data_IF_238982546385
#
_entry.id   IF_238982546385
#
_cell.length_a   1.000
_cell.length_b   1.000
_cell.length_c   1.000
_cell.angle_alpha   90.00
_cell.angle_beta   90.00
_cell.angle_gamma   90.00
#
_symmetry.space_group_name_H-M   'P 1'
#
loop_
_entity.id
_entity.type
_entity.pdbx_description
1 polymer ?
#
# COMPACT_ATOMS: atom_id res chain seq x y z
N UNK A 1 -11.23 26.56 -7.37
CA UNK A 1 -11.27 25.00 -8.04
C UNK A 1 -11.32 24.24 -7.42
N UNK A 2 -12.13 22.99 -7.71
CA UNK A 2 -12.20 22.07 -6.50
C UNK A 2 -11.09 21.29 -6.54
N UNK A 3 -11.12 20.59 -5.23
CA UNK A 3 -10.28 20.32 -4.52
C UNK A 3 -10.16 18.77 -5.59
N UNK A 4 -8.84 18.36 -5.97
CA UNK A 4 -8.70 17.03 -6.60
C UNK A 4 -8.71 15.61 -6.22
N UNK A 5 -9.36 15.19 -6.85
CA UNK A 5 -9.61 13.29 -5.75
C UNK A 5 -8.17 12.73 -6.10
N UNK A 6 -8.48 11.73 -4.91
CA UNK A 6 -7.62 10.75 -4.27
C UNK A 6 -7.33 9.58 -4.67
N UNK A 7 -6.72 8.99 -5.22
CA UNK A 7 -6.35 7.67 -5.89
C UNK A 7 -4.93 6.97 -4.91
N UNK A 8 -5.42 6.40 -4.09
CA UNK A 8 -4.81 6.02 -2.98
C UNK A 8 -4.15 4.28 -3.19
N UNK A 9 -2.65 4.27 -2.87
CA UNK A 9 -1.84 3.45 -2.87
C UNK A 9 -2.12 2.30 -2.17
N UNK A 10 -2.66 1.89 -0.91
CA UNK A 10 -2.89 0.81 -0.33
C UNK A 10 -4.34 0.98 0.62
N UNK A 11 -5.28 -0.07 0.40
CA UNK A 11 -6.09 -0.12 1.67
C UNK A 11 -6.07 -1.89 1.66
N UNK A 12 -7.10 -2.23 3.11
CA UNK A 12 -7.55 -3.70 2.86
C UNK A 12 -8.73 -3.78 3.41
N UNK A 13 -9.67 -2.97 2.86
CA UNK A 13 -10.92 -3.55 2.67
C UNK A 13 -11.24 -4.70 2.45
N UNK A 14 -10.45 -5.39 1.42
CA UNK A 14 -10.86 -6.76 1.09
C UNK A 14 -10.71 -7.46 2.42
N UNK A 15 -9.17 -7.47 3.20
CA UNK A 15 -9.19 -8.18 4.59
C UNK A 15 -10.06 -7.79 5.19
N UNK A 16 -10.48 -6.26 5.62
CA UNK A 16 -12.18 -6.37 6.37
C UNK A 16 -12.96 -6.98 6.26
N UNK A 17 -13.45 -6.94 4.80
CA UNK A 17 -14.75 -7.74 4.62
C UNK A 17 -14.51 -9.53 4.97
N UNK A 18 -13.33 -9.93 4.36
CA UNK A 18 -13.04 -11.19 4.67
C UNK A 18 -13.15 -11.40 6.27
N UNK A 19 -13.09 -10.79 7.38
CA UNK A 19 -12.96 -11.40 8.61
C UNK A 19 -13.91 -10.71 9.06
N UNK A 20 -15.10 -10.00 8.37
CA UNK A 20 -16.51 -9.36 8.60
C UNK A 20 -17.81 -10.30 8.68
N UNK A 21 -18.65 -10.00 10.28
CA UNK A 21 -20.03 -11.04 9.75
C UNK A 21 -20.52 -9.93 8.36
N UNK A 22 -20.93 -8.96 7.96
CA UNK A 22 -21.17 -8.26 6.94
C UNK A 22 -20.50 -8.18 5.87
N UNK A 23 -21.48 -8.59 4.78
CA UNK A 23 -21.13 -9.14 3.64
C UNK A 23 -20.71 -7.66 2.33
N UNK A 24 -20.42 -8.08 1.34
CA UNK A 24 -20.17 -6.98 0.72
C UNK A 24 -21.19 -5.89 0.77
N UNK A 25 -21.88 -5.86 0.36
CA UNK A 25 -23.05 -5.05 0.52
C UNK A 25 -23.33 -3.68 1.57
N UNK A 26 -22.14 -4.38 2.96
CA UNK A 26 -22.04 -2.96 3.47
C UNK A 26 -21.38 -2.01 3.38
N UNK A 27 -20.85 -1.90 2.00
CA UNK A 27 -19.88 -0.63 1.55
C UNK A 27 -20.99 0.29 1.47
N UNK A 28 -22.23 -0.15 0.70
CA UNK A 28 -23.10 0.83 0.23
C UNK A 28 -23.62 1.39 1.99
N UNK A 29 -23.44 1.69 2.82
CA UNK A 29 -24.05 1.93 4.29
C UNK A 29 -23.06 2.38 5.21
N UNK A 30 -23.62 2.79 6.46
CA UNK A 30 -22.74 3.52 7.66
C UNK A 30 -22.33 2.55 7.83
N UNK A 31 -20.80 1.62 7.59
CA UNK A 31 -20.53 0.60 8.32
C UNK A 31 -19.35 1.01 9.14
N UNK A 32 -18.21 -0.14 9.54
CA UNK A 32 -17.13 -0.29 10.62
C UNK A 32 -16.17 0.00 9.10
N UNK A 33 -15.23 0.64 9.78
CA UNK A 33 -13.79 0.70 8.85
C UNK A 33 -13.77 1.76 8.16
N UNK A 34 -12.57 2.64 7.53
CA UNK A 34 -12.54 3.62 6.50
C UNK A 34 -12.84 3.98 5.12
N UNK A 35 -13.15 2.80 4.74
CA UNK A 35 -13.96 2.75 3.18
C UNK A 35 -15.16 2.23 3.26
N UNK A 36 -16.23 2.94 2.95
CA UNK A 36 -17.33 2.94 2.21
C UNK A 36 -17.86 3.85 1.47
N UNK A 37 -18.76 3.58 0.32
CA UNK A 37 -19.39 4.21 -0.73
C UNK A 37 -19.55 6.21 -0.38
N UNK A 38 -20.63 5.92 0.55
CA UNK A 38 -21.32 7.62 0.85
C UNK A 38 -20.02 8.10 1.45
N UNK A 39 -18.70 7.89 2.34
CA UNK A 39 -17.69 8.24 2.58
C UNK A 39 -16.62 8.92 1.56
N UNK A 40 -16.13 7.61 0.55
CA UNK A 40 -15.78 7.92 -0.50
C UNK A 40 -16.32 9.26 -1.49
N UNK A 41 -17.36 9.60 -1.63
CA UNK A 41 -17.90 10.31 -2.15
C UNK A 41 -18.12 11.96 -1.42
N UNK A 42 -17.78 11.99 0.05
CA UNK A 42 -17.79 12.58 0.88
C UNK A 42 -16.45 13.52 0.82
N UNK A 43 -15.55 12.31 0.90
CA UNK A 43 -14.50 12.13 1.11
C UNK A 43 -12.94 12.86 0.00
N UNK A 44 -13.90 12.24 -1.49
CA UNK A 44 -12.90 12.55 -2.45
C UNK A 44 -12.11 11.62 -2.51
N UNK A 45 -12.90 10.73 -2.16
CA UNK A 45 -11.63 9.07 -3.02
C UNK A 45 -12.02 8.88 -4.12
N UNK A 46 -11.03 9.07 -5.07
CA UNK A 46 -11.66 8.00 -6.03
C UNK A 46 -11.63 6.77 -6.74
N UNK A 47 -10.78 6.01 -5.47
CA UNK A 47 -10.41 4.56 -5.50
C UNK A 47 -8.53 4.36 -5.38
N UNK A 48 -8.45 3.08 -5.38
CA UNK A 48 -7.34 3.26 -5.18
C UNK A 48 -6.24 1.32 -5.68
N UNK A 49 -5.57 0.93 -4.59
CA UNK A 49 -4.87 -0.60 -4.96
C UNK A 49 -5.89 -1.08 -3.63
N UNK A 50 -6.32 -2.45 -3.98
CA UNK A 50 -7.09 -3.12 -2.79
C UNK A 50 -6.24 -4.21 -2.55
N UNK A 51 -5.92 -4.49 -1.45
CA UNK A 51 -4.77 -5.40 -1.16
C UNK A 51 -5.58 -6.65 -0.63
N UNK A 52 -5.49 -7.88 -1.53
CA UNK A 52 -5.60 -9.18 -0.82
C UNK A 52 -4.21 -9.45 0.11
N UNK A 53 -4.89 -9.83 1.06
CA UNK A 53 -4.16 -10.34 2.20
C UNK A 53 -4.38 -11.20 2.89
N UNK A 54 -3.05 -11.92 2.63
CA UNK A 54 -3.16 -13.32 3.98
C UNK A 54 -3.07 -13.19 5.50
N UNK A 55 -3.93 -13.42 6.44
CA UNK A 55 -3.81 -12.99 7.71
C UNK A 55 -2.94 -13.82 8.24
N UNK A 56 -1.95 -13.75 9.35
CA UNK A 56 -1.27 -14.11 10.20
C UNK A 56 -2.20 -14.51 11.63
N UNK A 57 -1.54 -15.55 12.30
CA UNK A 57 -2.41 -15.72 13.46
C UNK A 57 -1.51 -15.26 14.27
N UNK A 58 -2.31 -14.04 14.88
CA UNK A 58 -0.81 -12.84 15.81
C UNK A 58 -1.84 -12.72 17.01
N UNK A 59 -1.06 -12.77 17.98
CA UNK A 59 -1.91 -11.81 19.02
C UNK A 59 -2.00 -10.32 18.92
N UNK A 60 -3.07 -9.79 18.49
CA UNK A 60 -2.94 -8.70 18.14
C UNK A 60 -3.64 -7.83 19.44
N UNK A 61 -3.71 -7.84 20.66
CA UNK A 61 -3.87 -7.54 21.90
C UNK A 61 -2.42 -6.91 22.29
N UNK A 62 -1.67 -8.34 22.43
CA UNK A 62 0.42 -8.07 22.68
C UNK A 62 1.01 -7.53 21.67
N UNK A 63 0.50 -7.51 20.13
CA UNK A 63 0.78 -6.59 19.22
C UNK A 63 0.71 -5.41 19.65
N UNK A 64 -0.06 -4.74 20.09
CA UNK A 64 -0.55 -3.62 20.17
C UNK A 64 -0.32 -2.67 21.42
N UNK A 65 -0.26 -3.52 22.47
CA UNK A 65 0.50 -3.44 23.74
C UNK A 65 2.15 -2.92 23.38
N UNK A 66 2.31 -3.76 23.12
CA UNK A 66 4.01 -4.09 22.51
C UNK A 66 4.80 -2.87 21.81
N UNK A 67 3.85 -1.96 20.59
CA UNK A 67 4.15 -1.55 19.74
C UNK A 67 3.85 0.15 20.91
N UNK A 68 3.35 0.29 21.59
CA UNK A 68 3.76 1.40 22.53
C UNK A 68 4.35 1.70 23.27
N UNK A 69 5.36 0.93 23.57
CA UNK A 69 6.94 1.21 23.88
C UNK A 69 8.01 2.34 23.34
N UNK A 70 8.81 2.09 24.13
CA UNK A 70 9.96 3.00 23.45
C UNK A 70 10.75 2.67 22.34
N UNK A 71 10.86 0.96 22.11
CA UNK A 71 10.91 0.49 21.01
C UNK A 71 10.80 -0.81 21.29
N UNK A 72 10.67 -2.09 19.95
CA UNK A 72 10.11 -3.00 20.13
C UNK A 72 10.80 -3.96 18.78
N UNK A 73 10.69 -5.32 18.89
CA UNK A 73 11.09 -6.02 17.99
C UNK A 73 10.00 -7.07 17.96
N UNK A 74 9.10 -7.02 16.94
CA UNK A 74 8.22 -8.13 16.86
C UNK A 74 8.74 -9.46 15.94
N UNK A 75 8.17 -10.63 16.06
CA UNK A 75 8.57 -11.71 15.56
C UNK A 75 8.06 -11.86 14.28
N UNK A 76 8.57 -11.94 13.22
CA UNK A 76 7.99 -12.78 12.50
C UNK A 76 7.07 -13.81 12.39
N UNK A 77 5.90 -13.45 11.78
CA UNK A 77 5.29 -14.98 11.85
C UNK A 77 5.93 -15.97 10.53
N UNK A 78 5.38 -16.98 10.71
CA UNK A 78 5.61 -18.03 10.44
C UNK A 78 5.07 -18.47 9.36
N UNK A 79 5.97 -18.93 7.68
CA UNK A 79 5.38 -19.07 6.65
C UNK A 79 4.00 -19.80 6.51
N UNK A 80 3.21 -19.05 5.06
CA UNK A 80 1.66 -19.63 5.45
C UNK A 80 2.24 -20.88 3.99
N UNK A 81 1.46 -21.91 4.10
CA UNK A 81 1.21 -23.14 2.85
C UNK A 81 0.17 -22.16 1.98
N UNK A 82 1.33 -22.57 0.58
CA UNK A 82 0.36 -22.08 -0.60
C UNK A 82 -1.28 -22.47 -0.63
N UNK A 83 -1.48 -23.57 -0.15
CA UNK A 83 -2.99 -23.97 -0.40
C UNK A 83 -4.05 -22.89 0.65
N UNK A 84 -3.35 -22.90 1.54
CA UNK A 84 -3.83 -22.12 2.51
C UNK A 84 -4.34 -20.76 2.11
N UNK A 85 -3.49 -20.14 1.56
CA UNK A 85 -3.18 -19.07 1.28
C UNK A 85 -3.76 -18.70 -0.17
N UNK A 86 -4.05 -19.88 -1.25
CA UNK A 86 -4.48 -19.70 -2.08
C UNK A 86 -6.34 -19.35 -2.20
N UNK A 87 -6.71 -20.45 -0.90
CA UNK A 87 -7.74 -20.12 -0.48
C UNK A 87 -8.39 -18.82 0.09
N UNK A 88 -7.54 -18.27 0.95
CA UNK A 88 -7.87 -17.12 1.20
C UNK A 88 -7.93 -15.79 0.54
N UNK A 89 -6.95 -15.70 -0.65
CA UNK A 89 -7.05 -14.89 -1.48
C UNK A 89 -7.99 -14.99 -2.89
N UNK A 90 -8.64 -16.17 -3.20
CA UNK A 90 -9.14 -16.57 -3.85
C UNK A 90 -10.78 -16.33 -3.09
N UNK A 91 -10.94 -16.08 -1.79
CA UNK A 91 -12.37 -15.30 -0.80
C UNK A 91 -12.30 -13.98 -1.51
N UNK A 92 -11.07 -13.81 -0.72
CA UNK A 92 -11.01 -11.85 -1.35
C UNK A 92 -10.83 -11.42 -3.00
N UNK A 93 -10.61 -11.92 -4.00
CA UNK A 93 -10.89 -11.68 -5.05
C UNK A 93 -12.60 -12.29 -5.36
N UNK A 94 -13.46 -13.24 -4.45
CA UNK A 94 -14.63 -13.44 -4.54
C UNK A 94 -15.56 -11.98 -4.10
N UNK A 95 -14.75 -11.72 -2.56
CA UNK A 95 -15.88 -9.93 -2.54
C UNK A 95 -15.21 -8.96 -3.35
N UNK A 96 -13.99 -8.64 -3.99
CA UNK A 96 -13.56 -7.66 -5.38
C UNK A 96 -14.79 -8.02 -6.07
N UNK A 97 -14.84 -9.11 -6.75
CA UNK A 97 -16.06 -9.31 -7.94
C UNK A 97 -17.24 -8.64 -7.24
N UNK A 98 -17.81 -8.79 -5.80
CA UNK A 98 -19.01 -8.66 -5.96
C UNK A 98 -19.21 -7.19 -5.49
N UNK A 99 -17.85 -6.70 -5.19
CA UNK A 99 -18.04 -5.21 -5.23
C UNK A 99 -18.45 -4.32 -6.36
N UNK A 100 -17.21 -4.29 -7.34
CA UNK A 100 -17.39 -4.51 -8.53
C UNK A 100 -19.09 -4.62 -9.52
N UNK A 101 -19.79 -6.37 -8.96
CA UNK A 101 -20.99 -6.22 -9.35
C UNK A 101 -22.25 -5.64 -8.67
N UNK A 102 -21.77 -5.15 -7.36
CA UNK A 102 -22.68 -4.15 -6.66
C UNK A 102 -22.57 -2.39 -7.49
N UNK A 103 -21.35 -2.32 -7.86
CA UNK A 103 -21.07 -1.02 -8.70
C UNK A 103 -20.62 -0.17 -7.66
N UNK A 104 -19.71 -0.81 -6.55
CA UNK A 104 -18.57 0.19 -5.50
C UNK A 104 -17.48 0.31 -5.99
N UNK A 105 -17.25 -0.86 -6.76
CA UNK A 105 -15.72 -0.90 -7.04
C UNK A 105 -15.75 -0.89 -8.73
N UNK A 106 -14.76 -0.59 -9.61
CA UNK A 106 -14.57 -0.41 -10.75
C UNK A 106 -13.11 -0.80 -11.52
N UNK A 107 -13.32 -2.57 -11.81
CA UNK A 107 -11.84 -2.75 -11.70
C UNK A 107 -11.38 -2.34 -12.70
N UNK A 108 -10.22 -1.97 -12.64
CA UNK A 108 -9.16 -1.27 -13.40
C UNK A 108 -8.06 -2.19 -14.19
N UNK A 109 -7.69 -2.22 -14.97
CA UNK A 109 -6.20 -3.03 -15.65
C UNK A 109 -5.50 -2.42 -16.58
N UNK A 110 -5.54 -0.97 -16.81
CA UNK A 110 -5.05 -0.68 -17.71
C UNK A 110 -4.98 1.10 -17.20
N UNK A 111 -4.32 2.07 -17.45
CA UNK A 111 -4.17 3.24 -17.14
C UNK A 111 -5.53 4.55 -17.68
N UNK A 112 -6.27 3.92 -18.78
CA UNK A 112 -7.09 4.05 -19.92
C UNK A 112 -8.46 4.09 -18.79
N UNK A 113 -8.26 2.65 -18.32
CA UNK A 113 -9.58 2.28 -17.31
C UNK A 113 -9.77 3.12 -16.25
N UNK A 114 -8.57 3.68 -15.41
CA UNK A 114 -8.36 4.62 -14.46
C UNK A 114 -8.87 5.72 -14.99
N UNK A 115 -8.12 6.42 -16.20
CA UNK A 115 -8.51 7.58 -16.31
C UNK A 115 -10.48 7.90 -17.00
N UNK A 116 -10.87 6.82 -16.97
CA UNK A 116 -12.23 6.37 -17.52
C UNK A 116 -13.37 6.25 -16.01
N UNK A 117 -12.56 6.04 -14.98
CA UNK A 117 -13.19 5.37 -13.73
C UNK A 117 -13.29 6.36 -12.42
N UNK A 118 -12.29 7.40 -12.61
CA UNK A 118 -11.76 8.64 -11.69
C UNK A 118 -12.86 9.46 -11.86
N UNK A 119 -13.40 9.42 -10.96
CA UNK A 119 -14.73 11.15 -10.74
C UNK A 119 -16.08 10.18 -11.35
N UNK A 120 -16.23 8.61 -11.48
CA UNK A 120 -17.58 8.05 -11.58
C UNK A 120 -18.08 7.29 -9.86
N UNK A 121 -19.03 6.69 -10.48
CA UNK A 121 -19.86 6.56 -9.57
C UNK A 121 -19.51 5.80 -8.40
N UNK A 122 -18.81 4.74 -8.84
CA UNK A 122 -17.85 3.57 -8.07
C UNK A 122 -16.58 3.79 -8.38
N UNK A 123 -15.62 3.31 -7.33
CA UNK A 123 -14.56 3.77 -7.03
C UNK A 123 -13.44 2.99 -7.59
N UNK A 124 -12.63 3.48 -8.83
CA UNK A 124 -11.64 2.57 -9.37
C UNK A 124 -10.52 1.72 -8.85
N UNK A 125 -11.07 0.77 -8.73
CA UNK A 125 -9.67 -0.64 -7.78
C UNK A 125 -9.14 -1.57 -8.97
N UNK A 126 -7.62 -1.10 -8.76
CA UNK A 126 -6.18 -1.84 -9.26
C UNK A 126 -6.86 -3.38 -7.73
N UNK A 127 -6.39 -4.62 -8.42
CA UNK A 127 -6.64 -5.97 -7.85
C UNK A 127 -4.75 -5.74 -7.31
N UNK A 128 -4.72 -5.77 -6.34
CA UNK A 128 -3.11 -5.53 -5.53
C UNK A 128 -3.02 -7.11 -4.70
N UNK A 129 -1.59 -7.88 -4.44
CA UNK A 129 -1.55 -8.90 -3.83
C UNK A 129 -0.72 -8.58 -2.84
N UNK A 130 -0.77 -8.34 -1.68
CA UNK A 130 0.14 -7.73 -0.63
C UNK A 130 1.28 -9.23 0.09
N UNK A 131 2.54 -9.79 -0.30
CA UNK A 131 2.47 -11.46 -0.25
C UNK A 131 2.11 -12.18 -0.88
N UNK A 132 3.26 -12.49 -1.78
CA UNK A 132 2.83 -13.43 -2.74
C UNK A 132 2.59 -15.05 -2.36
N UNK A 133 2.21 -15.61 -0.99
CA UNK A 133 1.75 -16.92 -0.44
C UNK A 133 1.11 -17.55 -1.40
N UNK A 134 0.19 -16.79 -2.34
CA UNK A 134 -0.63 -17.76 -2.56
C UNK A 134 0.21 -18.32 -4.06
N UNK A 135 1.15 -18.09 -4.86
CA UNK A 135 2.34 -18.43 -6.18
C UNK A 135 3.10 -19.22 -5.48
N UNK A 136 3.29 -20.55 -6.25
CA UNK A 136 4.35 -21.42 -6.38
C UNK A 136 5.57 -21.34 -6.75
N UNK A 137 6.79 -21.53 -6.62
CA UNK A 137 7.38 -21.70 -7.54
C UNK A 137 8.21 -21.29 -8.54
N UNK A 138 7.02 -22.10 -9.47
CA UNK A 138 7.49 -22.39 -10.95
C UNK A 138 6.03 -20.90 -11.57
N UNK A 139 5.63 -20.03 -10.79
CA UNK A 139 4.92 -19.05 -11.20
C UNK A 139 3.91 -19.36 -11.89
N UNK A 140 2.86 -20.47 -12.10
CA UNK A 140 1.47 -20.80 -12.66
C UNK A 140 0.49 -19.94 -12.44
N UNK A 141 0.34 -19.79 -11.20
CA UNK A 141 -0.51 -19.32 -10.26
C UNK A 141 -0.50 -17.33 -10.80
N UNK A 142 0.65 -16.91 -10.80
CA UNK A 142 1.02 -15.43 -11.11
C UNK A 142 0.08 -15.57 -12.57
N UNK A 143 0.26 -16.24 -12.96
CA UNK A 143 -0.03 -15.84 -14.52
C UNK A 143 -2.03 -15.87 -14.92
N UNK A 144 -2.43 -16.76 -14.03
CA UNK A 144 -4.09 -16.93 -13.51
C UNK A 144 -4.64 -15.92 -12.77
N UNK A 145 -3.76 -15.51 -11.94
CA UNK A 145 -3.85 -13.94 -10.87
C UNK A 145 -3.78 -13.05 -11.95
N UNK A 146 -3.19 -12.75 -12.78
CA UNK A 146 -2.58 -11.52 -13.74
C UNK A 146 -4.49 -11.42 -14.90
N UNK A 147 -4.62 -12.64 -15.14
CA UNK A 147 -6.02 -12.85 -16.22
C UNK A 147 -7.40 -12.35 -15.19
N UNK A 148 -7.32 -12.78 -14.03
CA UNK A 148 -8.07 -12.21 -13.37
C UNK A 148 -8.05 -10.74 -12.82
N UNK A 149 -7.35 -9.92 -13.77
CA UNK A 149 -7.17 -8.50 -13.36
C UNK A 149 -6.10 -8.33 -12.49
N UNK A 150 -5.04 -9.35 -11.73
CA UNK A 150 -3.89 -8.74 -10.93
C UNK A 150 -2.80 -7.53 -11.54
N UNK A 151 -2.41 -6.31 -11.10
CA UNK A 151 -1.61 -5.48 -11.61
C UNK A 151 -0.56 -4.86 -10.71
N UNK A 152 -0.58 -5.32 -9.58
CA UNK A 152 0.36 -5.20 -8.30
C UNK A 152 0.35 -6.29 -7.41
N UNK A 153 1.72 -6.61 -7.25
CA UNK A 153 2.07 -6.99 -6.28
C UNK A 153 3.37 -6.65 -5.37
N UNK A 154 2.85 -7.02 -4.23
CA UNK A 154 4.04 -7.41 -3.17
C UNK A 154 4.92 -8.68 -2.70
N UNK A 155 6.01 -9.25 -3.16
CA UNK A 155 6.73 -10.54 -3.03
C UNK A 155 6.31 -10.87 -1.80
N UNK A 156 6.57 -10.05 -0.47
CA UNK A 156 6.20 -10.16 1.23
C UNK A 156 5.38 -9.27 1.57
N UNK A 157 4.43 -9.72 2.24
CA UNK A 157 4.61 -8.81 3.57
C UNK A 157 5.48 -8.71 4.78
N UNK A 158 5.00 -8.48 5.51
CA UNK A 158 6.12 -8.73 7.32
C UNK A 158 5.62 -10.23 7.79
N UNK A 159 6.67 -10.88 6.47
CA UNK A 159 6.54 -12.73 6.80
C UNK A 159 7.73 -12.62 5.99
N UNK A 160 8.06 -14.41 6.31
CA UNK A 160 8.97 -14.99 5.20
C UNK A 160 7.97 -15.57 3.89
N UNK A 161 8.29 -15.72 2.28
CA UNK A 161 8.14 -16.07 1.53
C UNK A 161 8.97 -16.44 1.04
N UNK A 162 8.04 -17.99 -0.19
CA UNK A 162 9.41 -18.58 -1.03
C UNK A 162 10.23 -18.08 -1.70
N UNK A 163 9.44 -16.07 -1.72
CA UNK A 163 10.60 -15.16 -2.74
C UNK A 163 11.33 -14.41 -2.03
N UNK A 164 11.39 -14.06 -0.24
CA UNK A 164 12.28 -13.81 0.00
C UNK A 164 11.93 -13.12 1.26
N UNK A 165 12.35 -12.20 2.18
CA UNK A 165 12.26 -11.95 3.43
C UNK A 165 11.79 -10.38 3.71
N UNK A 166 10.07 -10.03 4.13
CA UNK A 166 9.75 -9.21 4.97
C UNK A 166 10.24 -8.58 6.08
N UNK A 167 10.43 -7.09 6.42
CA UNK A 167 10.77 -6.87 7.99
C UNK A 167 10.00 -6.91 8.95
N UNK A 168 10.50 -7.08 9.82
CA UNK A 168 10.12 -7.42 11.22
C UNK A 168 9.33 -5.58 11.49
N UNK A 169 7.97 -5.71 12.38
CA UNK A 169 7.68 -4.60 13.10
C UNK A 169 8.69 -3.83 13.84
N UNK A 170 9.81 -3.38 14.18
CA UNK A 170 10.67 -3.07 14.35
C UNK A 170 11.21 -1.78 14.51
N UNK A 171 11.17 -1.04 15.57
CA UNK A 171 11.59 0.45 16.54
C UNK A 171 12.67 0.81 17.13
N UNK A 172 13.89 1.62 17.45
CA UNK A 172 14.30 2.22 16.27
C UNK A 172 14.86 0.66 15.20
N UNK A 173 14.49 0.76 13.75
CA UNK A 173 15.55 -0.10 13.26
C UNK A 173 15.83 0.19 11.95
N UNK A 174 16.78 -0.26 11.02
CA UNK A 174 16.97 0.20 9.40
C UNK A 174 15.76 -1.10 8.76
N UNK A 175 15.72 -0.98 7.65
CA UNK A 175 15.24 -2.51 7.23
C UNK A 175 16.05 -3.79 6.78
N UNK A 176 18.02 -2.88 7.08
CA UNK A 176 18.36 -4.34 7.03
C UNK A 176 18.09 -5.59 7.76
N UNK A 177 17.16 -6.60 7.74
CA UNK A 177 16.64 -7.47 8.87
C UNK A 177 17.26 -8.68 8.17
N UNK A 178 17.68 -9.34 7.56
CA UNK A 178 18.17 -10.61 7.02
C UNK A 178 18.78 -10.50 5.37
N UNK A 179 18.85 -11.78 4.86
CA UNK A 179 19.31 -11.95 3.65
C UNK A 179 17.66 -11.68 2.08
N UNK A 180 18.10 -10.98 1.40
CA UNK A 180 17.41 -10.87 0.20
C UNK A 180 16.47 -11.62 -0.69
N UNK A 181 15.76 -11.10 -2.14
CA UNK A 181 15.67 -12.48 -2.60
C UNK A 181 16.00 -13.77 -3.04
N UNK A 182 15.09 -14.37 -2.74
CA UNK A 182 16.03 -15.83 -3.31
C UNK A 182 15.93 -15.88 -5.16
N UNK A 183 16.52 -17.49 -5.38
CA UNK A 183 16.18 -17.44 -6.54
C UNK A 183 14.66 -17.43 -7.57
N UNK A 184 13.76 -17.92 -6.51
CA UNK A 184 12.11 -17.88 -6.86
C UNK A 184 11.94 -16.28 -6.86
N UNK A 185 11.99 -15.70 -5.78
CA UNK A 185 12.05 -14.30 -6.11
C UNK A 185 12.59 -13.52 -6.70
N UNK A 186 13.93 -13.59 -7.66
CA UNK A 186 14.47 -13.16 -8.80
C UNK A 186 13.35 -13.67 -10.39
N UNK A 187 12.98 -14.57 -10.03
CA UNK A 187 12.22 -15.22 -10.84
C UNK A 187 10.92 -14.17 -11.02
N UNK A 188 10.10 -13.85 -9.91
CA UNK A 188 9.12 -13.76 -9.74
C UNK A 188 9.19 -11.90 -10.53
N UNK A 189 10.53 -11.33 -9.69
CA UNK A 189 10.42 -9.96 -10.67
C UNK A 189 10.70 -9.55 -12.00
N UNK A 190 11.10 -10.76 -12.46
CA UNK A 190 11.19 -10.48 -14.17
C UNK A 190 10.29 -11.34 -14.94
N UNK A 191 8.93 -11.94 -13.85
CA UNK A 191 7.92 -12.14 -14.69
C UNK A 191 7.21 -11.17 -14.49
N UNK A 192 6.61 -10.54 -13.33
CA UNK A 192 6.05 -9.31 -12.68
C UNK A 192 6.28 -8.27 -14.47
N UNK A 193 7.83 -8.06 -14.29
CA UNK A 193 8.27 -7.50 -15.56
C UNK A 193 7.94 -7.40 -16.90
N UNK A 194 7.62 -8.50 -17.17
CA UNK A 194 7.40 -9.20 -18.37
C UNK A 194 5.67 -9.40 -18.48
N UNK A 195 5.17 -9.45 -17.43
CA UNK A 195 3.78 -9.09 -17.23
C UNK A 195 3.13 -7.34 -17.70
N UNK A 196 3.82 -6.96 -16.77
CA UNK A 196 3.31 -5.54 -16.85
C UNK A 196 2.63 -5.62 -15.28
N UNK A 197 2.98 -6.19 -14.28
CA UNK A 197 2.27 -6.51 -13.27
C UNK A 197 3.53 -5.61 -12.54
N UNK A 198 2.83 -4.27 -11.45
CA UNK A 198 3.94 -3.43 -11.00
C UNK A 198 4.57 -4.18 -9.53
N UNK A 199 5.61 -4.25 -9.50
CA UNK A 199 6.17 -4.70 -7.84
C UNK A 199 6.01 -3.59 -6.77
N UNK A 200 5.30 -4.29 -5.76
CA UNK A 200 5.86 -3.45 -4.47
C UNK A 200 6.54 -3.89 -3.74
N UNK A 201 7.28 -2.91 -3.02
CA UNK A 201 8.63 -2.60 -2.18
C UNK A 201 8.13 -2.08 -0.77
N UNK A 202 6.90 -2.19 -0.61
CA UNK A 202 6.52 -2.12 0.75
C UNK A 202 6.67 -3.64 1.45
N UNK A 203 6.95 -3.43 2.80
CA UNK A 203 7.23 -4.83 3.61
C UNK A 203 8.57 -5.19 3.39
N UNK A 204 9.16 -5.52 2.05
CA UNK A 204 10.54 -5.90 1.61
C UNK A 204 11.78 -5.87 2.79
N UNK A 205 12.36 -6.30 3.16
CA UNK A 205 13.85 -5.80 4.18
C UNK A 205 14.77 -5.31 2.96
N UNK A 206 15.82 -4.41 3.31
CA UNK A 206 16.37 -3.70 2.75
C UNK A 206 17.14 -4.17 1.28
N UNK A 207 17.98 -5.59 1.85
CA UNK A 207 18.47 -6.80 0.98
C UNK A 207 17.71 -7.00 -0.33
N UNK A 208 16.49 -7.46 -0.15
CA UNK A 208 15.61 -7.59 -1.25
C UNK A 208 14.92 -6.42 -1.08
N UNK A 209 15.00 -5.12 -1.58
CA UNK A 209 15.02 -3.85 -1.83
C UNK A 209 16.03 -3.69 -3.07
N UNK A 210 16.94 -3.83 -2.74
CA UNK A 210 18.52 -3.71 -3.64
C UNK A 210 18.36 -4.76 -4.87
N UNK A 211 18.17 -5.94 -4.40
CA UNK A 211 17.77 -7.17 -5.54
C UNK A 211 16.38 -6.31 -6.58
N UNK A 212 15.48 -6.06 -6.07
CA UNK A 212 14.57 -5.81 -6.85
C UNK A 212 15.28 -4.06 -7.75
N UNK A 213 16.24 -3.34 -7.40
CA UNK A 213 16.50 -2.39 -7.54
C UNK A 213 17.79 -2.48 -9.02
N UNK A 214 18.14 -3.64 -8.43
CA UNK A 214 19.50 -4.41 -9.49
C UNK A 214 18.66 -5.45 -10.49
N UNK A 215 17.72 -5.96 -10.57
CA UNK A 215 16.57 -6.56 -11.17
C UNK A 215 15.45 -6.33 -11.94
N UNK A 216 14.66 -5.51 -11.41
CA UNK A 216 13.66 -4.86 -12.16
C UNK A 216 14.23 -3.72 -13.23
N UNK A 217 13.20 -3.99 -14.64
CA UNK A 217 13.37 -2.87 -15.79
C UNK A 217 12.61 -2.11 -15.40
N UNK A 218 11.65 -2.08 -14.59
CA UNK A 218 10.10 -1.27 -14.10
C UNK A 218 10.46 -0.11 -12.97
N UNK A 219 10.19 0.88 -13.09
CA UNK A 219 10.10 1.43 -11.49
C UNK A 219 9.99 1.30 -10.58
N UNK A 220 10.70 1.59 -9.28
CA UNK A 220 10.59 1.54 -8.17
C UNK A 220 9.11 1.75 -7.07
N UNK A 221 8.69 1.22 -6.48
CA UNK A 221 7.23 1.60 -6.29
C UNK A 221 7.54 0.95 -4.65
N UNK A 222 6.98 1.77 -4.11
CA UNK A 222 6.47 1.38 -2.61
C UNK A 222 5.38 2.40 -2.27
N UNK A 223 3.73 0.95 -2.54
CA UNK A 223 2.44 1.71 -1.81
C UNK A 223 2.72 2.14 -0.78
N UNK A 224 2.93 2.34 0.52
CA UNK A 224 2.62 2.81 1.70
C UNK A 224 3.92 2.47 2.23
N UNK A 225 5.02 3.04 1.88
CA UNK A 225 5.89 3.68 3.02
C UNK A 225 6.28 4.99 3.52
N UNK A 226 6.83 5.22 4.55
CA UNK A 226 7.21 6.68 5.09
C UNK A 226 8.73 7.03 4.93
N UNK A 227 9.08 7.96 5.29
CA UNK A 227 10.75 8.67 5.82
C UNK A 227 11.33 8.00 6.51
N UNK A 228 12.16 7.37 6.54
CA UNK A 228 13.29 6.61 8.13
C UNK A 228 13.56 7.75 9.01
N UNK A 229 14.10 8.70 8.00
CA UNK A 229 15.33 10.26 8.57
C UNK A 229 14.32 10.83 9.66
N UNK A 230 12.78 10.48 9.48
CA UNK A 230 11.65 11.39 10.00
C UNK A 230 11.41 10.12 11.36
N UNK A 231 10.66 8.78 11.04
CA UNK A 231 10.44 7.76 11.74
C UNK A 231 11.49 6.73 11.70
N UNK A 232 12.82 6.70 12.37
CA UNK A 232 13.41 5.55 12.30
C UNK A 232 12.78 3.97 12.32
N UNK A 233 11.63 3.52 11.24
CA UNK A 233 11.11 2.42 11.87
C UNK A 233 11.75 1.33 10.44
N UNK A 234 11.55 0.19 10.36
CA UNK A 234 12.31 -1.06 9.66
C UNK A 234 11.43 -0.76 8.74
N UNK A 235 9.60 -0.38 8.55
CA UNK A 235 9.17 -0.47 7.26
C UNK A 235 9.33 0.76 6.52
N UNK A 236 9.81 1.61 7.26
CA UNK A 236 10.34 2.93 6.61
C UNK A 236 11.80 3.20 5.92
N UNK A 237 11.89 3.76 4.49
CA UNK A 237 12.59 4.37 3.58
C UNK A 237 13.70 4.76 4.03
N UNK A 238 14.95 4.51 4.00
CA UNK A 238 16.45 5.13 4.12
C UNK A 238 16.76 6.34 2.97
N UNK A 239 17.19 7.21 3.40
CA UNK A 239 17.42 8.32 1.84
C UNK A 239 18.04 7.50 0.93
N UNK A 240 19.06 6.69 1.14
CA UNK A 240 19.85 5.74 -0.07
C UNK A 240 18.52 5.01 -0.81
N UNK A 241 17.32 4.29 -0.34
CA UNK A 241 16.45 3.70 -0.79
C UNK A 241 15.38 4.71 -1.70
N UNK A 242 15.39 6.31 -1.23
CA UNK A 242 14.46 6.85 -1.72
C UNK A 242 15.24 7.24 -2.98
N UNK A 243 16.91 7.40 -3.06
CA UNK A 243 17.33 8.25 -4.00
C UNK A 243 17.19 7.08 -5.06
N UNK A 244 17.25 5.61 -4.90
CA UNK A 244 17.33 4.81 -5.99
C UNK A 244 15.92 4.60 -6.51
N UNK A 245 14.99 4.98 -5.61
CA UNK A 245 13.42 5.16 -6.56
C UNK A 245 13.02 6.04 -7.13
N UNK A 246 13.96 7.36 -6.76
CA UNK A 246 14.32 8.83 -7.51
C UNK A 246 14.71 8.33 -8.86
N UNK A 247 15.70 7.51 -8.53
CA UNK A 247 16.72 7.41 -9.66
C UNK A 247 16.12 6.43 -10.74
N UNK A 248 15.49 5.51 -10.37
CA UNK A 248 14.04 4.37 -11.35
C UNK A 248 12.97 5.02 -11.81
N UNK A 249 12.82 6.28 -11.60
CA UNK A 249 11.54 7.30 -12.30
C UNK A 249 10.38 6.47 -11.13
N UNK A 250 10.65 6.22 -9.89
CA UNK A 250 9.44 4.95 -9.17
C UNK A 250 8.52 6.12 -8.31
N UNK A 251 7.86 5.49 -7.47
CA UNK A 251 6.91 6.12 -6.73
C UNK A 251 6.99 5.83 -4.87
N UNK A 252 6.80 6.79 -4.36
CA UNK A 252 6.59 6.22 -2.69
C UNK A 252 4.97 7.20 -2.76
N UNK A 253 4.56 5.81 -2.03
CA UNK A 253 2.85 6.54 -1.25
C UNK A 253 2.96 6.82 0.34
N UNK A 254 2.97 7.70 0.69
CA UNK A 254 2.72 8.05 2.26
C UNK A 254 1.51 6.96 3.18
N UNK A 255 2.22 6.42 4.07
CA UNK A 255 0.90 5.34 5.08
C UNK A 255 0.79 6.32 5.69
N UNK A 256 -0.33 6.06 6.75
CA UNK A 256 -1.04 6.75 7.87
C UNK A 256 -0.98 5.93 8.71
N UNK A 257 0.02 5.36 9.26
CA UNK A 257 0.02 4.05 10.10
C UNK A 257 0.75 5.04 11.11
N UNK A 258 0.35 5.35 12.00
CA UNK A 258 1.02 6.14 12.99
C UNK A 258 2.57 5.89 13.52
N UNK A 259 2.77 4.20 14.07
CA UNK A 259 3.93 3.95 14.42
C UNK A 259 5.11 4.04 13.09
N UNK A 260 4.85 4.37 11.75
CA UNK A 260 5.50 5.09 10.61
C UNK A 260 5.41 6.47 10.44
N UNK A 261 4.50 7.03 11.18
CA UNK A 261 4.93 8.89 11.05
C UNK A 261 5.06 8.81 12.17
N UNK A 262 5.30 8.41 13.46
CA UNK A 262 5.26 9.06 14.97
C UNK A 262 6.62 8.86 14.64
N UNK A 263 7.78 10.25 15.19
CA UNK A 263 9.16 10.20 15.30
C UNK A 263 9.83 9.67 16.86
N UNK A 264 8.58 9.28 17.47
CA UNK A 264 8.94 7.55 18.89
C UNK A 264 8.38 6.51 18.10
N UNK A 265 7.88 6.31 16.97
CA UNK A 265 7.34 5.18 16.85
C UNK A 265 6.14 4.69 17.45
N UNK A 266 5.71 4.88 18.11
CA UNK A 266 4.41 4.51 19.15
C UNK A 266 3.34 4.44 18.38
N UNK A 267 2.81 2.57 18.12
CA UNK A 267 1.27 3.04 17.81
C UNK A 267 -0.11 3.73 18.93
N UNK A 268 0.14 4.92 18.39
CA UNK A 268 -0.61 5.85 18.95
C UNK A 268 -1.43 6.81 18.02
N UNK A 269 -2.81 7.06 18.58
CA UNK A 269 -3.27 7.44 17.21
C UNK A 269 -2.94 9.32 17.25
N UNK A 270 -2.92 9.51 18.91
CA UNK A 270 -2.59 11.09 18.56
C UNK A 270 -0.99 12.20 18.14
N UNK A 271 -1.58 11.55 16.90
CA UNK A 271 -0.28 12.20 15.94
C UNK A 271 -1.18 13.19 14.84
N UNK A 272 -0.82 14.47 14.94
CA UNK A 272 -0.99 15.40 13.78
C UNK A 272 -0.96 15.09 12.34
N UNK A 273 -1.46 16.12 11.66
CA UNK A 273 -1.71 16.21 9.96
C UNK A 273 0.11 16.44 9.91
N UNK A 274 0.66 17.56 10.86
CA UNK A 274 2.00 18.15 10.52
C UNK A 274 2.71 16.82 10.49
N UNK A 275 2.99 16.01 11.31
CA UNK A 275 3.81 15.45 11.19
C UNK A 275 4.10 14.29 9.44
N UNK A 276 2.73 14.52 9.26
CA UNK A 276 2.52 13.89 7.63
C UNK A 276 2.85 15.10 7.05
N UNK A 277 3.13 15.85 7.07
CA UNK A 277 3.43 17.05 5.50
C UNK A 277 4.64 17.04 6.29
N UNK A 278 5.49 16.52 7.13
CA UNK A 278 7.06 16.26 7.29
C UNK A 278 7.70 15.40 6.72
N UNK A 279 6.75 14.50 6.58
CA UNK A 279 7.04 13.11 5.68
C UNK A 279 7.03 13.72 4.15
N UNK A 280 5.45 13.90 3.78
CA UNK A 280 5.48 14.18 2.10
C UNK A 280 6.28 15.52 2.03
N UNK A 281 7.09 16.12 3.00
CA UNK A 281 8.51 17.23 2.15
C UNK A 281 9.65 16.79 2.29
N UNK A 282 10.06 15.48 3.02
CA UNK A 282 11.05 14.85 2.93
C UNK A 282 10.88 14.57 1.98
N UNK A 283 9.93 13.34 1.68
CA UNK A 283 9.99 12.40 0.49
C UNK A 283 10.26 13.71 -0.92
N UNK A 284 9.33 14.89 -0.66
CA UNK A 284 9.14 15.34 -2.25
C UNK A 284 10.47 16.01 -1.84
N UNK A 285 11.42 16.25 -1.23
CA UNK A 285 13.00 16.93 -1.68
C UNK A 285 13.43 15.69 -2.16
N UNK A 286 13.28 14.35 -1.79
CA UNK A 286 14.09 13.55 -2.08
C UNK A 286 14.22 12.92 -3.63
N UNK A 287 12.49 12.97 -4.01
CA UNK A 287 12.10 11.88 -4.79
C UNK A 287 11.69 13.00 -5.76
N UNK A 288 11.15 14.04 -5.81
CA UNK A 288 11.37 15.24 -6.44
C UNK A 288 9.56 14.93 -6.54
N UNK A 289 8.74 16.58 -6.90
CA UNK A 289 7.12 16.26 -6.93
C UNK A 289 6.32 15.31 -7.69
N UNK A 290 7.10 14.72 -8.54
CA UNK A 290 6.55 13.63 -9.66
C UNK A 290 6.15 12.16 -8.64
N UNK A 291 6.60 11.65 -7.74
CA UNK A 291 7.03 10.50 -7.29
C UNK A 291 6.47 10.78 -5.82
N UNK A 292 5.48 11.19 -5.52
CA UNK A 292 4.99 10.98 -3.83
C UNK A 292 3.57 10.90 -4.33
N UNK A 293 2.87 10.28 -3.64
CA UNK A 293 1.29 10.29 -3.53
C UNK A 293 1.00 9.30 -1.73
N UNK A 294 -0.39 9.30 -2.05
CA UNK A 294 -1.14 8.82 -0.64
C UNK A 294 -0.77 7.26 -0.64
N UNK A 295 -0.54 6.50 0.00
CA UNK A 295 -1.10 5.23 0.28
C UNK A 295 -1.08 4.88 1.66
N UNK A 296 -2.62 5.14 1.90
CA UNK A 296 -3.17 5.39 3.24
C UNK A 296 -2.68 4.48 4.31
N UNK A 297 -2.87 3.02 3.92
CA UNK A 297 -2.95 1.80 4.64
C UNK A 297 -4.66 1.89 5.74
N UNK A 298 -5.38 2.40 5.07
CA UNK A 298 -7.02 1.97 5.74
C UNK A 298 -7.52 0.86 5.69
N UNK A 299 -7.90 0.27 6.59
CA UNK A 299 -8.70 -0.91 7.07
C UNK A 299 -7.32 -1.63 7.66
N UNK A 300 -6.39 -1.62 6.93
CA UNK A 300 -4.72 -2.46 7.52
C UNK A 300 -3.85 -1.66 8.94
N UNK A 301 -4.30 -0.75 8.91
CA UNK A 301 -3.19 0.01 10.60
C UNK A 301 -4.56 1.08 11.40
N UNK A 302 -3.78 1.37 12.28
CA UNK A 302 -3.94 2.70 13.25
C UNK A 302 -3.66 3.72 12.32
N UNK A 303 -4.47 4.53 12.28
CA UNK A 303 -4.58 5.63 11.61
C UNK A 303 -4.79 7.04 12.95
N UNK A 304 -4.41 8.00 12.37
CA UNK A 304 -4.41 9.61 12.96
C UNK A 304 -5.75 9.97 13.29
N UNK A 305 -6.30 10.42 14.21
CA UNK A 305 -7.45 10.15 14.82
C UNK A 305 -8.76 11.16 14.01
N UNK A 306 -7.95 12.18 13.59
CA UNK A 306 -8.28 13.62 12.40
C UNK A 306 -8.37 12.40 10.95
N UNK A 307 -8.24 11.44 11.07
CA UNK A 307 -8.04 11.03 9.20
C UNK A 307 -8.83 9.17 9.28
N UNK A 308 -9.61 9.02 10.38
CA UNK A 308 -9.93 7.77 10.40
C UNK A 308 -10.68 7.21 9.37
N UNK A 309 -11.57 7.54 8.50
CA UNK A 309 -12.33 7.68 7.28
C UNK A 309 -11.74 8.21 6.12
N UNK A 310 -11.88 7.80 5.02
CA UNK A 310 -11.52 8.55 3.61
C UNK A 310 -12.61 10.07 3.46
N UNK A 311 -13.54 9.42 4.27
CA UNK A 311 -14.71 11.03 4.32
C UNK A 311 -13.87 12.33 4.77
N UNK A 312 -12.53 12.26 5.90
CA UNK A 312 -11.88 12.98 6.53
C UNK A 312 -10.77 13.37 5.42
N UNK A 313 -10.19 12.81 4.10
CA UNK A 313 -9.79 13.17 3.25
C UNK A 313 -10.25 14.88 3.24
N UNK A 314 -10.62 15.19 3.21
CA UNK A 314 -10.84 16.87 2.62
C UNK A 314 -9.94 17.93 3.56
N UNK A 315 -9.54 17.31 5.26
CA UNK A 315 -8.64 17.56 6.12
C UNK A 315 -7.58 17.81 5.77
N UNK A 316 -6.89 16.26 5.66
CA UNK A 316 -5.63 16.38 4.90
C UNK A 316 -5.64 17.35 3.68
N UNK A 317 -6.51 17.60 2.75
CA UNK A 317 -6.15 17.91 1.43
C UNK A 317 -6.34 19.88 1.99
N UNK A 318 -6.67 20.35 2.63
CA UNK A 318 -6.81 21.55 3.45
C UNK A 318 -5.27 21.94 4.22
N UNK A 319 -4.96 20.87 5.13
CA UNK A 319 -3.65 21.13 5.76
C UNK A 319 -2.30 21.28 4.75
N UNK A 320 -2.40 19.90 3.43
CA UNK A 320 -1.58 20.30 2.78
C UNK A 320 -1.91 21.67 1.75
N UNK A 321 -2.79 22.04 1.69
CA UNK A 321 -2.70 23.26 1.02
C UNK A 321 -2.06 24.85 2.21
N UNK A 322 -2.86 24.42 2.90
CA UNK A 322 -2.36 25.51 4.53
C UNK A 322 -1.13 25.51 4.34
N UNK A 323 -0.19 24.22 4.43
CA UNK A 323 1.41 23.95 4.18
C UNK A 323 1.91 25.15 2.89
N UNK A 324 1.35 25.22 2.14
CA UNK A 324 1.88 25.93 0.43
C UNK A 324 1.57 25.37 -0.35
N UNK A 325 1.18 23.84 -0.83
CA UNK A 325 1.17 23.31 -1.69
C UNK A 325 -0.03 23.74 -2.61
N UNK A 326 0.71 24.38 -3.98
CA UNK A 326 -0.10 24.61 -4.51
C UNK A 326 -1.06 23.98 -5.62
N UNK A 327 -1.96 24.20 -6.75
CA UNK A 327 -2.99 23.30 -7.07
C UNK A 327 -2.15 22.41 -8.27
N UNK A 328 -1.12 22.49 -8.73
CA UNK A 328 -0.56 21.81 -9.51
C UNK A 328 0.10 20.63 -9.02
N UNK A 329 0.85 20.64 -7.70
CA UNK A 329 1.60 20.10 -7.03
C UNK A 329 0.17 18.82 -6.65
N UNK A 330 -0.59 20.03 -5.84
CA UNK A 330 -1.64 18.85 -4.86
C UNK A 330 -2.36 17.73 -6.18
N UNK A 331 -2.70 18.37 -7.37
CA UNK A 331 -3.04 17.42 -8.67
C UNK A 331 -2.39 15.79 -8.19
N UNK A 332 -0.95 16.43 -8.59
CA UNK A 332 0.29 14.95 -8.39
C UNK A 332 -0.20 14.45 -7.30
N UNK A 333 0.43 14.54 -5.94
CA UNK A 333 -0.04 14.07 -4.76
C UNK A 333 -1.23 13.07 -4.68
N UNK A 334 -2.48 13.82 -5.10
CA UNK A 334 -3.43 13.34 -4.92
C UNK A 334 -3.91 12.01 -5.95
N UNK A 335 -3.45 12.23 -7.04
CA UNK A 335 -3.47 10.99 -8.38
C UNK A 335 -2.47 10.95 -9.32
N UNK A 336 -2.20 12.22 -9.89
CA UNK A 336 -1.28 12.35 -10.91
C UNK A 336 0.07 11.68 -11.44
N UNK A 337 0.36 11.36 -9.94
CA UNK A 337 1.77 10.28 -9.61
C UNK A 337 1.52 9.57 -10.17
N UNK A 338 0.24 8.34 -9.20
CA UNK A 338 0.22 7.36 -9.47
C UNK A 338 -0.25 7.05 -11.06
N UNK A 339 -0.90 7.82 -11.77
CA UNK A 339 -1.34 7.10 -13.25
C UNK A 339 -0.39 7.09 -13.86
N UNK A 340 0.89 8.50 -13.09
CA UNK A 340 2.29 8.27 -14.07
C UNK A 340 3.16 6.91 -13.80
N UNK A 341 3.12 7.21 -12.87
CA UNK A 341 3.77 5.38 -12.35
C UNK A 341 3.31 4.51 -13.01
N UNK A 342 2.08 4.21 -13.31
CA UNK A 342 1.49 2.91 -13.85
C UNK A 342 1.53 2.88 -15.26
N UNK A 343 1.65 3.93 -15.75
CA UNK A 343 1.62 4.23 -17.24
C UNK A 343 3.16 3.23 -17.64
N UNK A 344 4.10 3.75 -16.88
CA UNK A 344 5.48 3.22 -16.86
C UNK A 344 5.28 2.09 -16.50
N UNK A 345 5.13 1.67 -15.27
CA UNK A 345 4.76 -0.38 -14.81
C UNK A 345 3.97 -1.00 -15.68
N UNK A 346 2.90 -0.59 -16.31
CA UNK A 346 2.34 -1.71 -17.11
C UNK A 346 2.32 -1.78 -18.69
N UNK A 347 3.19 -1.03 -19.22
CA UNK A 347 3.90 -0.61 -20.05
C UNK A 347 4.35 -2.09 -21.23
#
# INVERSE_FOLDING_TARGET
MRAPLIFDGHNDLLTRLYGAPDGPESVGGEGQGAIFAPAAREGGFAGGFFALWVPSHVDVIAKMAAMQGDGYDMPLPGMVPQDEATKVVNDQIAIFDDLVRLGFLTQCRSVGDLRAAIGGDGMAAILHMEGAEAIGPDLTELDDYYDRGLRSLGPVWSRETIFGHGVPFRFPSTGDTGPGLTDAGIRLVRRCDKLGIMLDLSHLNEAGFWDVARTSTRPLVATHSNAHAISPHARNLTDAQLDAIAESDGMVGLNFAVAFLRPDGRMRADVGIDVMLRHLDHLIDRLGENRVGLGSDYDGAMVPEDLTSVADLPRLRSAMRDHGYDDALMEKLCHGNWLRVLEKSWA
#
